data_IF_514008190079
#
_entry.id   IF_514008190079
#
_cell.length_a   1.000
_cell.length_b   1.000
_cell.length_c   1.000
_cell.angle_alpha   90.00
_cell.angle_beta   90.00
_cell.angle_gamma   90.00
#
_symmetry.space_group_name_H-M   'P 1'
#
loop_
_entity.id
_entity.type
_entity.pdbx_description
1 polymer ?
#
# COMPACT_ATOMS: atom_id res chain seq x y z
N UNK A 1 13.48 15.95 8.44
CA UNK A 1 12.82 15.09 7.75
C UNK A 1 11.75 16.30 6.83
N UNK A 2 12.02 16.26 6.16
CA UNK A 2 11.06 17.06 4.73
C UNK A 2 9.86 16.94 4.63
N UNK A 3 8.84 17.83 4.78
CA UNK A 3 7.21 17.63 5.16
C UNK A 3 6.85 17.11 4.16
N UNK A 4 6.76 15.89 4.22
CA UNK A 4 5.90 15.34 2.95
C UNK A 4 4.53 14.67 3.72
N UNK A 5 4.13 15.28 4.73
CA UNK A 5 3.09 16.07 5.30
C UNK A 5 2.42 16.75 4.55
N UNK A 6 2.82 17.89 3.89
CA UNK A 6 1.66 18.50 3.00
C UNK A 6 1.74 18.07 1.49
N UNK A 7 2.28 16.85 1.24
CA UNK A 7 1.99 16.04 0.23
C UNK A 7 0.83 15.09 0.28
N UNK A 8 0.48 14.97 2.01
CA UNK A 8 -1.02 13.94 1.81
C UNK A 8 -1.79 14.55 2.03
N UNK A 9 -2.97 14.25 1.48
CA UNK A 9 -4.49 14.56 1.09
C UNK A 9 -5.45 14.09 1.84
N UNK A 10 -6.59 14.45 2.37
CA UNK A 10 -7.39 14.05 3.62
C UNK A 10 -7.07 13.18 4.87
N UNK A 11 -5.59 13.62 5.19
CA UNK A 11 -5.46 12.94 6.35
C UNK A 11 -4.14 14.03 7.42
N UNK A 12 -3.74 14.07 8.44
CA UNK A 12 -3.23 14.98 9.14
C UNK A 12 -2.44 14.08 10.10
N UNK A 13 -1.12 14.05 10.67
CA UNK A 13 -0.51 13.19 11.33
C UNK A 13 -2.05 13.07 13.18
N UNK A 14 -1.99 13.72 13.04
CA UNK A 14 -3.02 13.72 14.86
C UNK A 14 -4.02 12.74 14.21
N UNK A 15 -4.70 13.01 13.72
CA UNK A 15 -5.79 11.85 13.23
C UNK A 15 -5.09 10.36 13.00
N UNK A 16 -4.41 10.48 11.84
CA UNK A 16 -3.67 9.51 11.72
C UNK A 16 -3.06 8.57 12.54
N UNK A 17 -2.55 9.24 14.01
CA UNK A 17 -2.00 8.84 15.03
C UNK A 17 -3.41 7.58 15.76
N UNK A 18 -3.94 9.15 15.78
CA UNK A 18 -5.56 8.54 16.54
C UNK A 18 -6.02 7.25 16.06
N UNK A 19 -6.11 6.64 14.36
CA UNK A 19 -6.51 5.71 13.78
C UNK A 19 -5.54 4.95 14.74
N UNK A 20 -4.15 4.41 14.45
CA UNK A 20 -3.57 3.68 14.69
C UNK A 20 -3.11 3.57 16.44
N UNK A 21 -3.77 4.32 17.11
CA UNK A 21 -3.37 4.20 18.75
C UNK A 21 -2.37 5.29 18.90
N UNK A 22 -1.50 5.84 18.33
CA UNK A 22 -0.21 6.21 18.65
C UNK A 22 -0.12 8.03 19.07
N UNK A 23 0.63 8.01 19.71
CA UNK A 23 0.77 9.44 20.33
C UNK A 23 1.06 10.46 19.35
N UNK A 24 1.87 10.61 18.35
CA UNK A 24 2.09 10.94 16.78
C UNK A 24 2.86 10.22 16.47
N UNK A 25 3.19 10.62 14.82
CA UNK A 25 4.17 10.09 13.84
C UNK A 25 3.54 9.01 12.93
N UNK A 26 1.99 9.03 13.26
CA UNK A 26 1.11 8.20 12.70
C UNK A 26 1.07 8.61 11.15
N UNK A 27 1.32 9.50 10.57
CA UNK A 27 0.97 9.70 9.12
C UNK A 27 2.08 8.60 8.73
N UNK A 28 2.82 8.69 9.31
CA UNK A 28 4.43 7.84 8.54
C UNK A 28 3.71 6.48 7.62
N UNK A 29 2.84 5.95 8.44
CA UNK A 29 2.81 4.85 8.44
C UNK A 29 1.91 4.89 7.01
N UNK A 30 0.86 5.57 6.79
CA UNK A 30 0.27 6.03 5.50
C UNK A 30 1.18 5.98 4.43
N UNK A 31 2.33 7.06 4.54
CA UNK A 31 3.48 7.27 3.50
C UNK A 31 4.03 6.10 3.18
N UNK A 32 4.25 5.46 3.89
CA UNK A 32 5.15 4.18 4.39
C UNK A 32 4.78 2.97 3.44
N UNK A 33 3.03 2.78 3.66
CA UNK A 33 2.27 2.13 2.74
C UNK A 33 1.82 2.77 1.07
N UNK A 34 2.18 3.74 0.62
CA UNK A 34 1.81 4.14 -0.30
C UNK A 34 3.44 3.96 -1.50
N UNK A 35 4.68 4.39 -0.52
CA UNK A 35 5.91 3.97 -0.95
C UNK A 35 5.59 2.71 -1.24
N UNK A 36 5.95 1.52 -0.65
CA UNK A 36 5.57 0.22 -0.38
C UNK A 36 4.87 -0.01 -1.62
N UNK A 37 3.30 0.09 -1.97
CA UNK A 37 3.35 -0.39 -2.83
C UNK A 37 3.29 0.46 -4.13
N UNK A 38 4.22 1.25 -4.09
CA UNK A 38 4.37 1.63 -5.78
C UNK A 38 5.74 0.96 -5.63
N UNK A 39 6.58 0.63 -4.69
CA UNK A 39 8.26 0.01 -4.96
C UNK A 39 7.25 -2.21 -5.39
N UNK A 40 6.87 -2.77 -4.58
CA UNK A 40 6.19 -3.69 -4.26
C UNK A 40 5.50 -4.28 -6.02
N UNK A 41 4.13 -3.39 -6.01
CA UNK A 41 3.37 -4.00 -7.17
C UNK A 41 3.29 -2.72 -8.60
N UNK A 42 3.71 -1.24 -7.79
CA UNK A 42 3.87 -0.45 -9.16
C UNK A 42 2.56 0.32 -8.97
N UNK A 43 1.83 0.42 -7.70
CA UNK A 43 0.23 1.06 -7.89
C UNK A 43 1.23 2.35 -6.78
N UNK A 44 0.58 3.50 -7.26
CA UNK A 44 1.17 5.08 -6.95
C UNK A 44 -0.48 5.43 -6.29
N UNK A 45 -0.91 5.23 -4.99
CA UNK A 45 -2.15 6.25 -4.62
C UNK A 45 -1.82 7.69 -4.02
N UNK A 46 -1.85 8.35 -5.28
CA UNK A 46 -1.59 9.82 -5.45
C UNK A 46 -2.59 10.05 -6.81
N UNK A 47 -2.33 11.55 -6.61
CA UNK A 47 -3.30 12.02 -7.66
C UNK A 47 -2.65 13.31 -8.32
N UNK A 48 -2.42 14.14 -9.41
CA UNK A 48 -2.10 15.59 -9.39
C UNK A 48 -2.38 16.74 -8.32
N UNK A 49 -1.58 17.77 -8.37
CA UNK A 49 -1.80 18.98 -7.59
C UNK A 49 -3.22 19.06 -8.24
N UNK A 50 -3.38 19.23 -9.80
CA UNK A 50 -4.76 19.84 -10.18
C UNK A 50 -6.23 19.02 -9.82
N UNK A 51 -5.67 17.73 -9.18
CA UNK A 51 -6.79 16.91 -8.72
C UNK A 51 -6.66 16.04 -9.60
N UNK A 52 -6.52 15.85 -10.69
CA UNK A 52 -6.16 14.70 -12.21
C UNK A 52 -5.54 13.16 -11.33
N UNK A 53 -6.69 12.35 -11.93
CA UNK A 53 -6.11 10.98 -11.77
C UNK A 53 -5.00 10.30 -12.64
N UNK A 54 -3.68 9.99 -11.65
CA UNK A 54 -3.00 9.05 -12.60
C UNK A 54 -3.47 8.46 -13.39
N UNK A 55 -2.39 8.29 -15.05
CA UNK A 55 -3.08 7.49 -15.80
C UNK A 55 -1.57 6.58 -15.27
N UNK A 56 -1.51 4.90 -15.03
CA UNK A 56 -0.23 4.59 -14.96
C UNK A 56 -0.05 3.45 -16.17
N UNK A 57 -1.05 3.63 -16.87
CA UNK A 57 -1.27 1.96 -18.17
C UNK A 57 -1.14 2.41 -19.68
N UNK A 58 -1.02 3.98 -19.76
CA UNK A 58 -0.46 4.35 -20.86
C UNK A 58 0.70 5.32 -21.74
N UNK A 59 0.77 6.41 -21.89
CA UNK A 59 2.38 7.03 -22.45
C UNK A 59 3.15 7.14 -21.35
N UNK A 60 2.72 7.32 -19.92
CA UNK A 60 3.49 8.04 -18.57
C UNK A 60 3.93 6.64 -17.94
N UNK A 61 3.39 5.73 -18.06
CA UNK A 61 3.70 4.22 -17.48
C UNK A 61 5.19 4.05 -17.41
N UNK A 62 5.84 4.49 -18.69
CA UNK A 62 7.36 3.95 -18.48
C UNK A 62 7.96 5.00 -17.96
N UNK A 63 7.92 6.18 -18.02
CA UNK A 63 8.47 7.35 -16.88
C UNK A 63 8.69 6.66 -15.18
N UNK A 64 7.17 6.63 -14.88
CA UNK A 64 6.87 5.82 -13.47
C UNK A 64 7.54 4.67 -13.17
N UNK A 65 7.52 3.61 -14.29
CA UNK A 65 8.25 2.42 -13.88
C UNK A 65 10.10 2.89 -14.06
N UNK A 66 10.18 3.54 -14.50
CA UNK A 66 11.85 4.00 -13.91
C UNK A 66 12.19 4.77 -13.02
N UNK A 67 11.16 5.84 -12.23
CA UNK A 67 10.94 6.11 -11.25
C UNK A 67 10.95 5.22 -9.96
N UNK A 68 10.47 4.27 -10.03
CA UNK A 68 10.68 2.78 -9.51
C UNK A 68 11.43 2.17 -9.24
N UNK A 69 11.98 2.07 -10.52
CA UNK A 69 13.53 1.34 -10.18
C UNK A 69 14.70 2.46 -9.81
N UNK A 70 14.42 3.54 -9.79
CA UNK A 70 15.58 4.05 -9.40
C UNK A 70 15.25 4.44 -7.77
N UNK A 71 13.92 4.45 -7.07
CA UNK A 71 13.35 4.41 -5.73
C UNK A 71 13.99 2.61 -5.35
N UNK A 72 13.46 1.75 -5.85
CA UNK A 72 14.36 0.84 -5.39
C UNK A 72 15.66 0.53 -5.22
N UNK A 73 16.42 1.33 -6.30
CA UNK A 73 17.70 1.00 -6.15
C UNK A 73 18.29 2.39 -5.21
N UNK A 74 17.64 3.00 -4.55
CA UNK A 74 18.09 4.28 -3.34
C UNK A 74 18.81 5.00 -4.48
N UNK A 75 18.03 5.51 -5.69
CA UNK A 75 18.89 6.64 -6.40
C UNK A 75 17.98 7.79 -6.75
N UNK A 76 16.82 7.95 -6.05
CA UNK A 76 15.99 9.10 -5.58
C UNK A 76 15.12 8.86 -4.60
N UNK A 77 14.50 9.81 -3.73
CA UNK A 77 13.72 9.35 -2.82
C UNK A 77 12.40 9.93 -3.38
N UNK A 78 11.16 9.52 -2.55
CA UNK A 78 10.02 8.93 -3.04
C UNK A 78 9.42 9.99 -2.96
N UNK A 79 9.97 11.01 -1.85
CA UNK A 79 9.65 12.46 -2.11
C UNK A 79 9.69 13.28 -2.93
N UNK A 80 11.15 13.49 -3.41
CA UNK A 80 11.55 13.98 -5.18
C UNK A 80 10.74 13.48 -5.99
N UNK A 81 10.12 12.33 -5.90
CA UNK A 81 9.28 11.84 -7.11
C UNK A 81 7.75 12.72 -6.96
N UNK A 82 7.74 12.53 -6.16
CA UNK A 82 6.55 13.69 -5.64
C UNK A 82 6.15 14.92 -5.95
N UNK A 83 7.19 15.77 -5.34
CA UNK A 83 7.67 17.01 -5.58
C UNK A 83 7.61 17.15 -7.31
N UNK A 84 8.83 16.14 -7.90
CA UNK A 84 9.04 16.53 -9.58
C UNK A 84 7.83 15.94 -10.33
N UNK A 85 6.48 15.36 -9.86
CA UNK A 85 5.65 15.22 -10.56
C UNK A 85 4.34 15.88 -10.15
N UNK A 86 4.64 16.40 -9.53
CA UNK A 86 3.37 17.58 -8.70
C UNK A 86 1.97 16.61 -8.02
N UNK A 87 2.33 15.58 -7.26
CA UNK A 87 1.89 14.93 -6.69
C UNK A 87 1.02 15.10 -5.59
N UNK A 88 0.14 14.83 -5.17
CA UNK A 88 -0.69 14.92 -4.00
C UNK A 88 -1.28 13.10 -3.49
N UNK A 89 -0.82 12.65 -2.60
CA UNK A 89 -1.01 11.26 -1.65
C UNK A 89 -2.58 11.17 -1.06
N UNK A 90 -2.79 10.14 -1.66
CA UNK A 90 -4.58 10.21 -1.51
C UNK A 90 -5.09 9.63 -0.21
N UNK A 91 -4.59 9.75 1.04
CA UNK A 91 -4.52 9.24 2.17
C UNK A 91 -5.95 8.98 2.87
N UNK A 92 -7.13 9.09 1.88
CA UNK A 92 -8.39 8.92 2.18
C UNK A 92 -8.79 7.58 1.19
N UNK A 93 -8.70 7.21 1.10
CA UNK A 93 -8.77 5.77 -0.04
C UNK A 93 -7.93 4.79 0.56
N UNK A 94 -7.22 5.17 1.80
CA UNK A 94 -6.44 3.72 2.97
C UNK A 94 -6.67 4.25 4.21
N UNK A 95 -7.34 3.17 4.54
CA UNK A 95 -8.18 2.71 6.25
C UNK A 95 -6.80 1.74 6.31
N UNK A 96 -6.48 1.86 8.05
CA UNK A 96 -5.70 0.60 8.60
C UNK A 96 -6.75 -0.55 8.73
N UNK A 97 -6.07 -1.48 8.36
CA UNK A 97 -6.93 -2.97 8.35
C UNK A 97 -6.67 -3.78 9.60
N UNK A 98 -5.50 -4.14 9.71
CA UNK A 98 -4.76 -4.47 10.96
C UNK A 98 -3.58 -4.54 11.33
N UNK A 99 -3.26 -5.18 12.87
CA UNK A 99 -2.34 -5.00 13.05
C UNK A 99 -1.49 -6.17 14.01
N UNK A 100 -0.86 -6.98 13.74
CA UNK A 100 -0.26 -7.91 13.87
C UNK A 100 1.28 -7.62 14.59
N UNK A 101 1.25 -8.68 15.84
CA UNK A 101 3.04 -8.00 16.29
C UNK A 101 3.36 -10.08 16.46
N UNK A 102 4.78 -10.60 16.09
CA UNK A 102 4.96 -11.71 16.19
C UNK A 102 5.45 -11.81 17.57
N UNK A 103 4.92 -13.38 18.20
CA UNK A 103 5.15 -13.33 19.41
C UNK A 103 6.39 -13.52 19.91
N UNK A 104 6.65 -13.95 21.11
CA UNK A 104 8.05 -13.10 21.81
C UNK A 104 8.48 -14.38 21.46
N UNK A 105 7.92 -15.02 21.48
CA UNK A 105 8.68 -16.58 21.38
C UNK A 105 9.55 -16.76 19.91
N UNK A 106 9.22 -16.08 19.39
CA UNK A 106 9.99 -16.22 17.59
C UNK A 106 11.60 -15.62 18.13
N UNK A 107 12.76 -15.37 17.19
CA UNK A 107 13.99 -14.87 17.66
C UNK A 107 13.72 -13.88 16.57
N UNK A 108 13.08 -13.44 15.44
CA UNK A 108 12.90 -12.43 14.59
C UNK A 108 10.94 -11.88 14.68
N UNK A 109 11.15 -10.81 15.47
CA UNK A 109 9.74 -10.03 15.40
C UNK A 109 9.46 -9.17 14.69
N UNK A 110 8.52 -8.88 13.76
CA UNK A 110 8.13 -8.07 13.48
C UNK A 110 6.67 -7.10 14.48
N UNK A 111 6.34 -5.79 14.05
CA UNK A 111 5.09 -5.13 14.34
C UNK A 111 4.47 -4.52 12.85
N UNK A 112 3.76 -5.28 12.49
CA UNK A 112 3.42 -5.39 10.82
C UNK A 112 1.95 -4.47 10.97
N UNK A 113 1.80 -3.27 10.82
CA UNK A 113 0.46 -2.87 10.34
C UNK A 113 0.12 -3.11 9.07
N UNK A 114 -0.95 -3.56 8.56
CA UNK A 114 -1.69 -3.55 7.43
C UNK A 114 -2.75 -2.52 7.24
N UNK A 115 -2.92 -2.31 5.63
CA UNK A 115 -3.64 -1.11 5.29
C UNK A 115 -4.55 -1.94 4.13
N UNK A 116 -5.78 -1.64 4.09
CA UNK A 116 -6.53 -1.50 3.17
C UNK A 116 -6.79 -0.30 2.20
N UNK A 117 -6.23 -0.40 0.67
CA UNK A 117 -6.38 1.11 -0.65
C UNK A 117 -7.40 0.42 -1.35
N UNK A 118 -8.05 1.67 -1.86
CA UNK A 118 -9.09 1.32 -3.14
C UNK A 118 -7.60 1.43 -4.47
N UNK A 119 -8.03 0.34 -4.98
CA UNK A 119 -7.22 0.58 -6.53
C UNK A 119 -7.63 1.85 -6.89
N UNK A 120 -6.63 2.13 -7.62
CA UNK A 120 -6.90 3.56 -8.30
C UNK A 120 -7.29 3.25 -10.12
N UNK A 121 -8.45 3.27 -10.72
CA UNK A 121 -8.62 3.33 -12.08
C UNK A 121 -7.82 3.24 -13.08
N UNK A 122 -6.95 3.39 -13.66
CA UNK A 122 -6.20 3.80 -15.02
C UNK A 122 -4.23 3.07 -14.43
N UNK A 123 -4.69 1.93 -13.57
CA UNK A 123 -3.21 1.17 -12.70
C UNK A 123 -3.13 0.23 -12.87
N UNK A 124 -1.78 -0.83 -13.05
CA UNK A 124 -2.23 -1.96 -13.70
C UNK A 124 -1.35 -2.66 -12.43
N UNK A 125 -1.41 -3.29 -11.65
CA UNK A 125 -0.24 -3.58 -10.94
C UNK A 125 1.14 -4.64 -11.52
N UNK A 126 2.34 -4.40 -11.29
CA UNK A 126 3.30 -5.19 -12.04
C UNK A 126 4.30 -5.27 -10.84
N UNK A 127 4.29 -6.82 -10.42
CA UNK A 127 5.47 -7.13 -9.11
C UNK A 127 6.64 -6.77 -9.65
N UNK A 128 7.48 -6.45 -8.76
CA UNK A 128 9.04 -6.21 -8.70
C UNK A 128 9.80 -6.94 -9.41
N UNK A 129 9.55 -8.05 -8.83
CA UNK A 129 10.29 -9.81 -9.79
C UNK A 129 11.35 -10.03 -8.62
N UNK A 130 11.55 -9.35 -7.43
CA UNK A 130 12.68 -9.40 -6.53
C UNK A 130 12.08 -9.66 -5.09
N UNK A 131 11.10 -8.77 -4.57
CA UNK A 131 10.13 -9.35 -2.98
C UNK A 131 9.46 -10.44 -3.66
N UNK A 132 8.36 -9.81 -4.63
CA UNK A 132 7.11 -9.97 -4.92
C UNK A 132 7.52 -10.84 -6.61
N UNK A 133 7.59 -12.32 -6.04
CA UNK A 133 7.66 -12.87 -7.88
C UNK A 133 6.47 -13.20 -8.45
N UNK A 134 5.29 -13.45 -7.97
CA UNK A 134 4.16 -13.10 -8.71
C UNK A 134 2.74 -12.10 -7.98
N UNK A 135 1.78 -12.04 -8.85
CA UNK A 135 0.70 -11.10 -8.43
C UNK A 135 -0.83 -11.95 -8.94
N UNK A 136 -1.66 -12.15 -8.42
CA UNK A 136 -2.84 -12.74 -8.77
C UNK A 136 -4.19 -11.64 -8.38
N UNK A 137 -4.80 -11.81 -9.33
CA UNK A 137 -6.59 -11.19 -9.17
C UNK A 137 -7.30 -12.58 -8.33
N UNK A 138 -7.48 -12.44 -7.42
CA UNK A 138 -7.85 -13.93 -6.95
C UNK A 138 -9.58 -13.56 -5.30
N UNK A 139 -10.11 -13.61 -5.32
CA UNK A 139 -11.80 -13.73 -4.54
C UNK A 139 -11.35 -14.43 -3.31
N UNK A 140 -11.06 -13.30 -2.11
CA UNK A 140 -10.94 -13.85 -0.48
C UNK A 140 -10.96 -15.06 -0.55
N UNK A 141 -11.98 -15.69 -0.60
CA UNK A 141 -12.31 -17.04 -0.43
C UNK A 141 -12.07 -18.23 -0.81
N UNK A 142 -11.65 -17.92 -2.47
CA UNK A 142 -10.77 -18.72 -2.71
C UNK A 142 -9.55 -18.95 -2.81
N UNK A 143 -8.65 -17.54 -2.59
CA UNK A 143 -7.47 -17.75 -1.97
C UNK A 143 -7.14 -18.33 -0.66
N UNK A 144 -7.76 -18.24 0.02
CA UNK A 144 -8.05 -19.15 1.67
C UNK A 144 -8.51 -20.93 1.55
N UNK A 145 -9.08 -21.07 0.48
CA UNK A 145 -9.26 -22.55 -0.13
C UNK A 145 -7.98 -23.14 -0.65
N UNK A 146 -7.20 -22.14 -1.64
CA UNK A 146 -6.35 -23.01 -1.49
C UNK A 146 -5.15 -22.73 -1.10
N UNK A 147 -4.87 -21.96 0.00
CA UNK A 147 -4.09 -21.93 1.09
C UNK A 147 -4.27 -23.31 2.06
N UNK A 148 -5.85 -23.40 2.38
CA UNK A 148 -5.85 -24.80 2.93
C UNK A 148 -5.80 -26.11 2.39
N UNK A 149 -5.44 -26.31 1.28
CA UNK A 149 -5.32 -27.24 0.10
C UNK A 149 -4.11 -27.11 -0.18
N UNK A 150 -2.56 -26.22 0.50
CA UNK A 150 -1.24 -26.02 0.14
C UNK A 150 -0.98 -25.92 -1.08
N UNK A 151 -2.09 -25.15 -1.84
CA UNK A 151 -1.66 -24.80 -3.43
C UNK A 151 -1.26 -23.16 -3.26
N UNK A 152 -1.57 -22.43 -2.39
CA UNK A 152 -1.43 -21.43 -2.01
C UNK A 152 -0.72 -20.97 -0.44
N UNK A 153 0.59 -21.15 -0.03
CA UNK A 153 1.35 -20.97 1.21
C UNK A 153 1.32 -19.26 1.43
N UNK A 154 0.42 -19.76 2.79
CA UNK A 154 0.10 -18.20 3.22
C UNK A 154 0.35 -18.49 5.02
N UNK A 155 0.93 -17.01 5.17
CA UNK A 155 1.13 -16.74 6.88
C UNK A 155 -0.46 -16.64 7.87
N UNK A 156 -0.48 -16.97 8.95
CA UNK A 156 -1.75 -16.80 9.36
C UNK A 156 -2.10 -15.40 9.00
N UNK A 157 -1.11 -13.75 9.61
CA UNK A 157 -2.02 -12.93 9.43
C UNK A 157 -2.63 -12.25 7.86
N UNK A 158 -1.85 -12.94 6.84
CA UNK A 158 -2.69 -12.95 5.41
C UNK A 158 -3.41 -13.73 5.49
N UNK A 159 -4.13 -14.56 6.00
CA UNK A 159 -5.38 -15.78 5.72
C UNK A 159 -6.52 -14.78 6.71
N UNK A 160 -5.79 -14.49 7.77
CA UNK A 160 -6.89 -13.46 8.73
C UNK A 160 -7.29 -12.42 8.00
N UNK A 161 -6.40 -11.91 7.39
CA UNK A 161 -6.70 -10.23 6.79
C UNK A 161 -8.10 -10.76 5.61
N UNK A 162 -7.49 -11.88 4.70
CA UNK A 162 -8.97 -12.48 3.90
C UNK A 162 -9.71 -12.30 4.44
N UNK A 163 -9.97 -13.42 5.61
CA UNK A 163 -11.37 -13.63 6.20
C UNK A 163 -11.98 -12.79 6.60
N UNK A 164 -11.66 -11.19 7.33
CA UNK A 164 -12.38 -10.69 7.34
C UNK A 164 -13.05 -9.51 5.64
N UNK A 165 -12.26 -9.89 4.63
CA UNK A 165 -12.63 -9.52 3.31
C UNK A 165 -13.79 -10.59 2.59
N UNK A 166 -13.97 -11.85 3.12
CA UNK A 166 -14.35 -12.82 2.22
C UNK A 166 -15.95 -12.76 2.38
N UNK A 167 -16.44 -12.05 3.35
CA UNK A 167 -18.42 -11.45 3.18
C UNK A 167 -18.28 -10.17 2.61
N UNK A 168 -17.50 -9.04 2.65
CA UNK A 168 -17.73 -8.13 1.64
C UNK A 168 -18.44 -7.87 0.51
N UNK A 169 -19.07 -7.79 0.00
CA UNK A 169 -19.41 -7.60 -1.22
C UNK A 169 -18.59 -6.44 -2.41
N UNK A 170 -18.19 -5.15 -1.82
CA UNK A 170 -17.62 -4.20 -2.37
C UNK A 170 -15.99 -3.57 -1.76
N UNK A 171 -15.65 -2.88 -2.15
CA UNK A 171 -14.52 -2.12 -1.30
C UNK A 171 -15.34 -1.00 -0.24
N UNK A 172 -16.19 -0.52 -0.89
CA UNK A 172 -16.58 0.84 -0.40
C UNK A 172 -17.54 -0.06 1.40
N UNK A 173 -17.66 -1.11 1.53
CA UNK A 173 -17.71 -1.95 2.81
C UNK A 173 -16.42 -1.86 3.77
N UNK A 174 -15.33 -2.16 2.98
CA UNK A 174 -13.67 -2.64 3.67
C UNK A 174 -13.06 -1.29 4.31
N UNK A 175 -13.39 -0.10 3.96
CA UNK A 175 -12.86 1.18 3.93
C UNK A 175 -13.76 2.25 5.00
#
# INVERSE_FOLDING_TARGET
DINISNLCDGLDDKEASRKLGLSHGGLSYWVACVRECFEEVGILLAKKTNGEDLDLTGFEKEKYDKYRDKLIRNEISFYDICIKEDLKLTMHNIAPFSHWITPDIETKRFDTRFFIAHLPNNQIEKHDGTELTHSIWINPKEAIKRAFNGEMPMIMPTIKNLQKCENSNSCTELL
#
